data_IF_117018464337
#
_entry.id   IF_117018464337
#
_cell.length_a   1.000
_cell.length_b   1.000
_cell.length_c   1.000
_cell.angle_alpha   90.00
_cell.angle_beta   90.00
_cell.angle_gamma   90.00
#
_symmetry.space_group_name_H-M   'P 1'
#
loop_
_entity.id
_entity.type
_entity.pdbx_description
1 polymer ?
#
# COMPACT_ATOMS: atom_id res chain seq x y z
N UNK A 1 15.07 -20.00 4.97
CA UNK A 1 13.98 -18.61 5.53
C UNK A 1 13.07 -18.71 4.25
N UNK A 2 11.53 -18.81 4.44
CA UNK A 2 10.71 -17.97 3.09
C UNK A 2 10.58 -16.34 3.19
N UNK A 3 10.22 -16.30 2.14
CA UNK A 3 10.48 -14.73 2.31
C UNK A 3 8.89 -13.99 2.54
N UNK A 4 8.73 -13.11 3.29
CA UNK A 4 7.23 -12.33 3.24
C UNK A 4 6.23 -12.50 2.80
N UNK A 5 6.56 -11.99 1.47
CA UNK A 5 6.19 -12.11 0.08
C UNK A 5 6.58 -12.92 -0.95
N UNK A 6 5.84 -13.84 -1.45
CA UNK A 6 6.41 -14.24 -2.43
C UNK A 6 6.22 -14.32 -3.72
N UNK A 7 6.60 -14.76 -4.78
CA UNK A 7 6.20 -14.47 -6.30
C UNK A 7 4.84 -14.51 -6.80
N UNK A 8 4.27 -15.05 -6.18
CA UNK A 8 2.52 -14.81 -6.65
C UNK A 8 2.41 -13.25 -7.82
N UNK A 9 1.84 -14.27 -8.97
CA UNK A 9 1.16 -12.69 -9.27
C UNK A 9 0.45 -11.49 -9.00
N UNK A 10 0.50 -10.29 -9.41
CA UNK A 10 -0.18 -9.28 -9.43
C UNK A 10 -0.96 -8.14 -10.35
N UNK A 11 -1.66 -7.35 -10.24
CA UNK A 11 -1.75 -6.62 -11.40
C UNK A 11 -1.69 -5.17 -10.99
N UNK A 12 -1.37 -4.63 -9.91
CA UNK A 12 -1.13 -3.56 -9.30
C UNK A 12 -0.88 -2.05 -10.36
N UNK A 13 0.28 -2.94 -10.61
CA UNK A 13 1.01 -1.69 -11.33
C UNK A 13 1.60 -1.75 -12.73
N UNK A 14 1.59 -3.18 -13.34
CA UNK A 14 1.34 -3.67 -14.27
C UNK A 14 1.22 -5.46 -14.44
N UNK A 15 0.82 -5.27 -15.59
CA UNK A 15 -0.36 -6.68 -15.89
C UNK A 15 0.53 -8.06 -15.07
N UNK A 16 1.85 -8.28 -15.36
CA UNK A 16 2.75 -9.28 -15.27
C UNK A 16 3.64 -9.44 -14.53
N UNK A 17 3.16 -8.62 -13.30
CA UNK A 17 4.22 -8.70 -12.01
C UNK A 17 3.91 -9.51 -11.24
N UNK A 18 4.92 -10.00 -10.12
CA UNK A 18 5.00 -10.75 -9.06
C UNK A 18 4.94 -9.81 -7.99
N UNK A 19 3.96 -9.86 -6.74
CA UNK A 19 3.89 -9.31 -5.44
C UNK A 19 5.28 -8.46 -5.01
N UNK A 20 6.45 -8.91 -4.68
CA UNK A 20 7.32 -9.14 -4.51
C UNK A 20 8.23 -7.97 -5.66
N UNK A 21 7.95 -8.34 -6.70
CA UNK A 21 8.45 -7.05 -8.03
C UNK A 21 7.44 -5.75 -7.77
N UNK A 22 6.34 -5.78 -7.88
CA UNK A 22 5.72 -4.83 -7.04
C UNK A 22 5.62 -3.95 -6.44
N UNK A 23 5.76 -4.70 -5.05
CA UNK A 23 6.20 -4.21 -3.65
C UNK A 23 7.44 -3.27 -3.96
N UNK A 24 8.37 -3.77 -4.52
CA UNK A 24 9.74 -3.25 -4.67
C UNK A 24 9.91 -2.12 -5.51
N UNK A 25 9.07 -2.15 -6.16
CA UNK A 25 8.78 -0.82 -7.07
C UNK A 25 8.04 0.35 -6.92
N UNK A 26 7.02 -0.23 -5.65
CA UNK A 26 6.61 1.03 -5.13
C UNK A 26 7.63 1.74 -3.85
N UNK A 27 8.61 0.92 -3.42
CA UNK A 27 9.53 1.08 -2.55
C UNK A 27 10.58 1.31 -2.88
N UNK A 28 10.79 2.13 -4.23
CA UNK A 28 12.47 2.36 -4.79
C UNK A 28 12.65 3.60 -5.34
N UNK A 29 11.61 4.53 -4.32
CA UNK A 29 11.64 6.30 -5.13
C UNK A 29 12.59 6.52 -3.03
N UNK A 30 11.86 7.85 -3.06
CA UNK A 30 12.15 8.53 -1.78
C UNK A 30 11.45 7.74 -0.38
N UNK A 31 12.41 7.12 0.59
CA UNK A 31 11.59 7.12 1.74
C UNK A 31 10.82 8.24 2.52
N UNK A 32 10.02 8.21 3.28
CA UNK A 32 9.24 8.94 4.46
C UNK A 32 10.25 8.52 5.34
N UNK A 33 9.45 9.30 6.47
CA UNK A 33 9.74 9.54 7.54
C UNK A 33 9.20 7.94 8.44
N UNK A 34 9.73 6.99 9.48
CA UNK A 34 9.32 6.06 9.74
C UNK A 34 8.21 6.57 11.03
N UNK A 35 6.81 6.35 11.05
CA UNK A 35 5.92 6.46 11.74
C UNK A 35 5.46 5.18 12.81
N UNK A 36 5.79 5.45 13.95
CA UNK A 36 5.72 4.96 15.56
C UNK A 36 4.02 5.13 15.44
N UNK A 37 2.89 4.32 15.45
CA UNK A 37 1.41 4.18 15.62
C UNK A 37 0.84 3.74 16.47
N UNK A 38 1.86 2.82 17.21
CA UNK A 38 1.25 1.67 18.38
C UNK A 38 2.43 1.48 19.25
N UNK A 39 2.17 0.75 20.09
CA UNK A 39 3.32 0.38 21.33
C UNK A 39 3.45 -1.23 20.45
N UNK A 40 4.45 -0.77 20.17
CA UNK A 40 5.57 -1.99 19.30
C UNK A 40 5.15 -2.60 17.57
N UNK A 41 4.58 -1.24 16.68
CA UNK A 41 4.36 -0.91 15.54
C UNK A 41 5.00 0.27 14.95
N UNK A 42 6.11 0.25 14.04
CA UNK A 42 6.34 0.82 13.22
C UNK A 42 6.07 0.64 11.30
N UNK A 43 5.90 2.16 11.13
CA UNK A 43 5.37 2.33 9.90
C UNK A 43 6.58 2.61 8.84
N UNK A 44 7.41 2.19 7.87
CA UNK A 44 8.24 2.47 6.90
C UNK A 44 7.08 2.68 5.32
N UNK A 45 7.60 3.55 4.69
CA UNK A 45 7.18 3.98 3.60
C UNK A 45 7.83 4.32 2.53
N UNK A 46 8.05 4.68 0.98
CA UNK A 46 8.51 5.24 0.54
C UNK A 46 7.41 5.20 -0.88
N UNK A 47 7.66 6.50 -2.17
CA UNK A 47 7.17 6.44 -3.39
C UNK A 47 7.82 5.38 -4.47
N UNK A 48 6.87 4.91 -5.38
CA UNK A 48 7.42 4.84 -6.50
C UNK A 48 8.46 5.46 -7.24
N UNK A 49 9.11 5.36 -7.94
CA UNK A 49 10.36 6.13 -8.60
C UNK A 49 9.25 6.58 -9.48
N UNK A 50 9.38 8.26 -9.40
CA UNK A 50 9.40 9.15 -10.61
C UNK A 50 7.60 9.32 -10.58
N UNK A 51 6.56 8.24 -9.25
CA UNK A 51 5.30 8.46 -9.02
C UNK A 51 5.09 8.58 -7.44
N UNK A 52 5.30 9.83 -7.23
CA UNK A 52 5.08 10.08 -5.89
C UNK A 52 3.23 9.25 -5.15
N UNK A 53 2.67 9.06 -6.08
CA UNK A 53 0.99 9.06 -5.75
C UNK A 53 0.96 7.66 -5.74
N UNK A 54 1.80 6.40 -6.28
CA UNK A 54 1.73 5.13 -5.85
C UNK A 54 2.85 4.86 -4.88
N UNK A 55 2.48 4.54 -3.79
CA UNK A 55 3.21 4.20 -2.37
C UNK A 55 3.66 3.01 -2.15
N UNK A 56 4.99 2.27 -1.31
CA UNK A 56 4.54 1.18 -0.91
C UNK A 56 4.57 1.50 0.76
N UNK A 57 4.39 0.76 1.60
CA UNK A 57 4.69 0.45 3.03
C UNK A 57 5.16 -0.50 3.84
N UNK A 58 5.66 -0.75 4.42
CA UNK A 58 6.21 -2.10 5.68
C UNK A 58 5.85 -1.83 6.99
N UNK A 59 4.55 -2.53 7.42
CA UNK A 59 4.65 -2.43 8.56
C UNK A 59 5.35 -3.51 9.43
N UNK A 60 5.67 -3.18 10.03
CA UNK A 60 6.97 -3.97 11.29
C UNK A 60 6.76 -4.09 12.65
N UNK A 61 7.06 -4.76 13.44
CA UNK A 61 6.91 -4.56 15.01
C UNK A 61 8.51 -4.43 15.68
N UNK A 62 8.48 -3.76 16.50
CA UNK A 62 9.74 -3.43 17.42
C UNK A 62 10.83 -4.22 17.53
N UNK A 63 10.43 -5.35 17.25
CA UNK A 63 11.14 -6.43 16.86
C UNK A 63 11.87 -7.17 15.48
N UNK A 64 10.83 -6.77 14.30
CA UNK A 64 11.44 -6.59 13.27
C UNK A 64 10.39 -8.07 12.53
N UNK A 65 9.63 -8.31 13.01
CA UNK A 65 8.25 -9.31 12.34
C UNK A 65 7.45 -8.03 11.16
N UNK A 66 7.46 -8.21 10.02
CA UNK A 66 6.08 -7.98 9.72
C UNK A 66 5.14 -8.06 10.09
N UNK A 67 4.31 -7.26 9.89
CA UNK A 67 2.73 -7.63 9.86
C UNK A 67 2.43 -7.46 8.96
N UNK A 68 2.17 -6.48 7.74
CA UNK A 68 1.67 -6.65 6.79
C UNK A 68 2.59 -5.48 5.77
N UNK A 69 2.49 -5.11 4.57
CA UNK A 69 2.86 -4.52 3.58
C UNK A 69 1.29 -4.28 2.96
N UNK A 70 1.78 -2.19 2.65
CA UNK A 70 0.49 -1.42 2.06
C UNK A 70 0.97 -1.65 0.39
N UNK A 71 0.06 -1.41 -0.39
CA UNK A 71 0.33 -1.20 -1.94
C UNK A 71 -0.88 0.35 -2.26
N UNK A 72 -0.44 1.46 -2.87
CA UNK A 72 -1.22 2.24 -2.67
C UNK A 72 -1.02 2.29 -4.31
N UNK A 73 -1.84 2.17 -5.42
CA UNK A 73 -1.89 2.08 -7.06
C UNK A 73 -3.33 2.78 -7.33
N UNK A 74 -3.18 2.53 -8.46
CA UNK A 74 -4.35 3.39 -9.32
C UNK A 74 -5.14 1.98 -9.75
N UNK A 75 -5.95 2.21 -9.37
CA UNK A 75 -7.61 1.16 -10.11
C UNK A 75 -7.27 1.54 -11.71
N UNK A 76 -7.13 0.49 -12.36
CA UNK A 76 -6.86 0.42 -14.24
C UNK A 76 -8.38 -0.18 -14.53
N UNK A 77 -9.52 -0.47 -13.71
CA UNK A 77 -10.71 -0.77 -13.98
C UNK A 77 -11.63 0.18 -15.12
N UNK A 78 -12.10 0.10 -15.53
CA UNK A 78 -13.16 1.15 -16.47
C UNK A 78 -14.06 2.09 -16.03
N UNK A 79 -14.55 1.23 -14.18
CA UNK A 79 -15.40 2.16 -13.88
C UNK A 79 -14.80 2.99 -13.05
N UNK A 80 -13.72 2.95 -12.54
CA UNK A 80 -12.60 3.84 -11.66
C UNK A 80 -11.33 4.10 -12.09
N UNK A 81 -11.19 4.27 -13.16
CA UNK A 81 -9.66 4.72 -13.90
C UNK A 81 -9.44 6.05 -13.09
N UNK A 82 -8.16 5.83 -12.85
CA UNK A 82 -7.58 7.09 -11.66
C UNK A 82 -7.85 7.13 -9.94
N UNK A 83 -8.64 6.31 -9.76
CA UNK A 83 -8.98 6.27 -8.39
C UNK A 83 -7.44 5.65 -7.78
N UNK A 84 -7.33 5.86 -6.25
CA UNK A 84 -6.52 5.31 -5.73
C UNK A 84 -6.61 4.38 -4.69
N UNK A 85 -6.09 2.94 -5.02
CA UNK A 85 -6.81 1.86 -4.56
C UNK A 85 -5.44 1.80 -3.42
N UNK A 86 -6.05 0.84 -2.18
CA UNK A 86 -4.68 0.03 -1.11
C UNK A 86 -5.26 -1.04 -0.75
N UNK A 87 -4.20 -1.70 -1.58
CA UNK A 87 -3.88 -3.07 -1.36
C UNK A 87 -3.09 -3.32 0.05
N UNK A 88 -3.75 -4.14 0.94
CA UNK A 88 -2.71 -4.72 2.46
C UNK A 88 -2.35 -6.71 2.52
N UNK A 89 -1.22 -6.48 1.79
CA UNK A 89 -0.95 -8.16 2.29
C UNK A 89 -0.63 -8.40 3.56
N UNK A 90 -1.30 -9.44 4.13
CA UNK A 90 -0.57 -10.38 5.54
C UNK A 90 -1.02 -11.46 5.51
N UNK A 91 -0.33 -12.05 6.49
CA UNK A 91 -0.61 -13.62 6.88
C UNK A 91 -1.37 -13.95 7.68
N UNK A 92 -2.19 -13.02 8.50
CA UNK A 92 -3.02 -13.25 9.11
C UNK A 92 -3.74 -11.95 9.65
N UNK A 93 -5.13 -12.50 10.06
CA UNK A 93 -6.23 -11.48 10.23
C UNK A 93 -6.78 -11.69 11.79
N UNK A 94 -5.18 -10.74 12.89
CA UNK A 94 -5.75 -10.63 14.18
C UNK A 94 -6.18 -9.74 14.79
N UNK A 95 -6.33 -9.32 15.93
CA UNK A 95 -6.74 -7.97 16.21
C UNK A 95 -5.42 -7.22 16.10
N UNK A 96 -4.97 -7.38 15.84
CA UNK A 96 -3.04 -6.87 15.59
C UNK A 96 -2.88 -6.16 14.01
N UNK A 97 -3.63 -7.32 13.63
CA UNK A 97 -3.82 -6.56 11.52
C UNK A 97 -5.17 -5.39 11.75
N UNK A 98 -5.99 -5.64 12.38
CA UNK A 98 -6.89 -4.57 12.43
C UNK A 98 -6.41 -3.12 12.33
N UNK A 99 -5.67 -2.80 13.79
CA UNK A 99 -4.98 -2.12 13.98
C UNK A 99 -4.33 -1.43 12.80
N UNK A 100 -3.04 -2.23 12.27
CA UNK A 100 -2.47 -2.19 10.82
C UNK A 100 -3.15 -1.53 9.79
N UNK A 101 -4.63 -2.80 9.44
CA UNK A 101 -5.34 -2.42 8.49
C UNK A 101 -5.75 -0.59 8.43
N UNK A 102 -6.28 -0.75 9.76
CA UNK A 102 -7.05 1.19 10.02
C UNK A 102 -5.76 2.57 9.80
N UNK A 103 -4.55 1.68 10.80
CA UNK A 103 -3.54 2.84 10.32
C UNK A 103 -3.42 2.78 9.17
N UNK A 104 -3.46 1.83 7.95
CA UNK A 104 -2.52 2.18 6.45
C UNK A 104 -3.67 2.40 5.73
N UNK A 105 -5.13 2.33 6.03
CA UNK A 105 -6.25 3.34 5.72
C UNK A 105 -6.24 4.66 5.82
N UNK A 106 -5.89 5.22 6.66
CA UNK A 106 -5.88 6.29 7.58
C UNK A 106 -4.50 6.81 6.96
N UNK A 107 -3.59 6.00 6.45
CA UNK A 107 -1.76 6.84 5.99
C UNK A 107 -2.62 6.71 4.42
N UNK A 108 -3.63 6.01 3.92
CA UNK A 108 -3.93 6.23 2.14
C UNK A 108 -4.64 7.46 2.01
N UNK A 109 -6.01 8.12 2.73
CA UNK A 109 -6.63 8.65 3.13
C UNK A 109 -5.34 10.23 2.87
N UNK A 110 -4.53 10.37 3.65
CA UNK A 110 -3.16 11.19 4.09
C UNK A 110 -2.87 11.38 2.65
N UNK A 111 -1.96 10.91 2.08
CA UNK A 111 -1.81 10.38 0.69
C UNK A 111 -2.46 11.06 -0.40
N UNK A 112 -3.78 10.48 -0.64
CA UNK A 112 -4.85 11.07 -1.37
C UNK A 112 -5.29 12.58 -1.26
N UNK A 113 -5.23 13.08 -0.01
CA UNK A 113 -5.22 14.45 0.42
C UNK A 113 -4.34 15.61 -0.07
N UNK A 114 -3.15 14.95 0.50
CA UNK A 114 -2.01 15.57 0.39
C UNK A 114 -1.55 16.14 -0.99
N UNK A 115 -1.81 14.55 -2.25
CA UNK A 115 -2.34 15.19 -3.52
C UNK A 115 -2.76 15.85 -4.06
N UNK A 116 -4.11 16.15 -3.74
CA UNK A 116 -5.16 16.80 -4.09
C UNK A 116 -4.98 18.32 -3.75
N UNK A 117 -4.31 18.93 -2.47
CA UNK A 117 -3.58 19.93 -2.02
C UNK A 117 -2.61 20.90 -3.10
N UNK A 118 -1.55 19.67 -3.40
CA UNK A 118 -0.44 19.95 -4.37
C UNK A 118 -0.96 20.17 -5.60
N UNK A 119 -2.05 19.28 -6.20
CA UNK A 119 -2.55 19.62 -7.69
C UNK A 119 -3.56 21.44 -7.07
N UNK A 120 -3.94 21.15 -6.31
CA UNK A 120 -5.04 22.80 -6.53
C UNK A 120 -4.04 23.80 -5.96
N UNK A 121 -2.89 23.61 -5.74
CA UNK A 121 -1.72 24.63 -4.84
C UNK A 121 -0.71 24.71 -6.72
N UNK A 122 -0.61 23.60 -7.08
CA UNK A 122 0.27 23.93 -7.89
C UNK A 122 -0.32 24.28 -9.54
N UNK A 123 -1.59 23.63 -9.44
CA UNK A 123 -2.14 24.13 -10.86
C UNK A 123 -3.47 24.82 -11.54
N UNK A 124 -3.85 24.90 -10.07
CA UNK A 124 -5.22 26.11 -9.82
C UNK A 124 -6.73 25.26 -10.25
N UNK A 125 -6.35 23.95 -10.02
CA UNK A 125 -7.33 22.69 -10.22
C UNK A 125 -8.46 22.86 -8.87
N UNK A 126 -9.98 22.54 -9.36
CA UNK A 126 -10.52 22.56 -8.06
C UNK A 126 -10.50 21.77 -7.01
N UNK A 127 -10.97 21.11 -5.94
CA UNK A 127 -10.69 20.25 -5.15
C UNK A 127 -11.49 19.51 -5.38
N UNK A 128 -11.10 18.04 -5.68
CA UNK A 128 -11.93 17.22 -6.30
C UNK A 128 -11.54 15.99 -5.07
N UNK A 129 -11.49 16.23 -4.55
CA UNK A 129 -11.59 15.60 -2.61
C UNK A 129 -12.68 14.99 -3.10
N UNK A 130 -14.12 15.68 -3.30
CA UNK A 130 -14.91 14.93 -3.37
C UNK A 130 -15.66 14.03 -3.74
N UNK A 131 -15.13 14.24 -5.06
CA UNK A 131 -15.63 13.57 -6.45
C UNK A 131 -14.36 12.27 -6.49
N UNK A 132 -13.45 11.73 -5.54
CA UNK A 132 -12.51 10.92 -5.29
C UNK A 132 -12.75 10.27 -4.26
N UNK A 133 -13.36 10.49 -3.11
CA UNK A 133 -14.05 10.61 -2.17
C UNK A 133 -14.48 9.11 -1.80
N UNK A 134 -15.58 8.56 -2.98
CA UNK A 134 -15.86 7.23 -2.47
C UNK A 134 -14.80 6.22 -2.77
N UNK A 135 -14.05 6.57 -1.78
CA UNK A 135 -12.38 5.43 -1.13
C UNK A 135 -13.99 3.79 -1.41
N UNK A 136 -12.64 2.90 -2.28
CA UNK A 136 -13.51 1.31 -1.98
C UNK A 136 -12.07 1.37 -0.94
N UNK A 137 -13.28 0.24 -0.14
CA UNK A 137 -12.40 -0.15 1.08
C UNK A 137 -10.97 -1.20 0.79
N UNK A 138 -10.20 -1.39 1.01
CA UNK A 138 -9.24 -1.62 0.80
C UNK A 138 -8.79 -3.41 0.38
N UNK A 139 -8.09 -3.28 -0.90
CA UNK A 139 -8.13 -4.92 -0.91
C UNK A 139 -7.41 -5.68 0.10
N UNK A 140 -7.69 -6.49 0.57
CA UNK A 140 -7.06 -7.39 1.84
C UNK A 140 -6.38 -8.66 1.27
N UNK A 141 -5.35 -8.85 0.77
CA UNK A 141 -4.85 -10.12 0.32
C UNK A 141 -4.23 -10.74 1.38
N UNK A 142 -4.47 -12.57 1.61
CA UNK A 142 -4.12 -13.42 2.46
C UNK A 142 -3.01 -13.75 1.54
N UNK A 143 -1.78 -13.68 2.36
CA UNK A 143 -0.45 -14.56 2.23
C UNK A 143 -0.65 -15.84 2.60
N UNK A 144 -1.32 -16.56 2.33
CA UNK A 144 -0.69 -18.38 2.58
C UNK A 144 0.45 -18.57 2.88
N UNK A 145 1.02 -19.51 3.80
CA UNK A 145 2.36 -20.00 3.99
C UNK A 145 2.69 -20.46 2.38
N UNK A 146 4.11 -20.58 2.89
CA UNK A 146 5.10 -21.40 0.92
C UNK A 146 4.39 -22.41 0.49
N UNK A 147 3.81 -22.67 -0.20
CA UNK A 147 3.77 -23.33 -1.41
C UNK A 147 4.86 -24.04 -1.67
N UNK A 148 5.13 -25.17 -0.81
CA UNK A 148 5.96 -26.24 -0.91
C UNK A 148 5.68 -26.86 -2.22
N UNK A 149 6.23 -27.20 -3.07
CA UNK A 149 5.89 -28.01 -4.01
C UNK A 149 6.19 -28.92 -3.88
N UNK A 150 5.12 -30.03 -3.65
CA UNK A 150 4.96 -31.39 -3.87
C UNK A 150 5.78 -32.15 -4.81
N UNK A 151 6.78 -32.77 -4.48
CA UNK A 151 7.79 -33.82 -5.30
C UNK A 151 6.92 -35.00 -6.01
#
# INVERSE_FOLDING_TARGET
>A
MAAFIGDRPAGWLYEDGTMLGQVRAVLGGGADKPVYFSQGLVRFSACRHHSCDEKGAVVLTTEGEIVAVGVIHFDVSREYSGHRMLTILTRKRDDRFQEVADHLVAWHEKVVTDYNNWLKERYGLPDTSEKLGKMRDPEIVLLTGPTVPEH
#
